data_IF_751599834668
#
_entry.id   IF_751599834668
#
_cell.length_a   1.000
_cell.length_b   1.000
_cell.length_c   1.000
_cell.angle_alpha   90.00
_cell.angle_beta   90.00
_cell.angle_gamma   90.00
#
_symmetry.space_group_name_H-M   'P 1'
#
loop_
_entity.id
_entity.type
_entity.pdbx_description
1 polymer ?
#
# COMPACT_ATOMS: atom_id res chain seq x y z
N UNK A 1 -2.88 14.61 -2.02
CA UNK A 1 -3.04 13.05 -2.62
C UNK A 1 -2.13 12.58 -1.30
N UNK A 2 -1.11 12.77 -0.49
CA UNK A 2 -0.30 12.47 -0.01
C UNK A 2 -1.14 12.60 1.73
N UNK A 3 -0.93 13.30 2.34
CA UNK A 3 -1.69 13.38 3.52
C UNK A 3 -3.40 12.76 3.21
N UNK A 4 -4.16 12.73 2.41
CA UNK A 4 -5.09 11.36 1.98
C UNK A 4 -5.06 10.55 1.85
N UNK A 5 -4.33 9.95 1.68
CA UNK A 5 -3.66 8.99 1.89
C UNK A 5 -3.17 8.10 2.92
N UNK A 6 -2.27 8.96 3.77
CA UNK A 6 -1.93 8.46 5.20
C UNK A 6 -3.73 8.48 5.96
N UNK A 7 -4.35 9.85 5.77
CA UNK A 7 -5.18 10.22 6.66
C UNK A 7 -6.31 9.10 6.95
N UNK A 8 -6.98 8.90 5.54
CA UNK A 8 -7.96 7.86 5.02
C UNK A 8 -7.20 6.59 5.29
N UNK A 9 -6.30 6.09 5.27
CA UNK A 9 -5.58 4.76 5.40
C UNK A 9 -5.72 4.40 7.10
N UNK A 10 -5.87 5.35 7.76
CA UNK A 10 -5.62 5.17 9.27
C UNK A 10 -6.73 5.19 9.85
N UNK A 11 -7.90 6.26 9.00
CA UNK A 11 -9.31 5.95 9.89
C UNK A 11 -9.75 5.26 9.40
N UNK A 12 -9.32 4.35 7.81
CA UNK A 12 -10.22 3.14 7.43
C UNK A 12 -8.99 1.94 8.71
N UNK A 13 -8.85 1.99 9.49
CA UNK A 13 -7.75 1.07 9.76
C UNK A 13 -8.45 0.93 11.38
N UNK A 14 -8.72 2.36 11.87
CA UNK A 14 -9.56 2.80 13.07
C UNK A 14 -10.33 1.97 13.14
N UNK A 15 -11.17 2.39 12.16
CA UNK A 15 -12.60 1.99 12.33
C UNK A 15 -12.97 0.76 11.63
N UNK A 16 -12.31 -0.31 10.71
CA UNK A 16 -12.43 -1.58 10.36
C UNK A 16 -11.47 -2.56 10.75
N UNK A 17 -12.09 -3.86 10.63
CA UNK A 17 -11.05 -4.68 11.46
C UNK A 17 -9.86 -5.09 10.36
N UNK A 18 -8.78 -5.60 11.00
CA UNK A 18 -7.37 -5.94 10.10
C UNK A 18 -8.21 -6.89 8.28
N UNK A 19 -8.43 -7.83 8.68
CA UNK A 19 -9.50 -8.42 7.27
C UNK A 19 -10.08 -7.63 6.53
N UNK A 20 -11.05 -6.43 6.98
CA UNK A 20 -11.98 -5.80 6.26
C UNK A 20 -11.18 -4.38 5.58
N UNK A 21 -9.77 -4.51 5.87
CA UNK A 21 -8.95 -3.16 5.42
C UNK A 21 -7.78 -4.28 4.74
N UNK A 22 -7.96 -5.49 4.91
CA UNK A 22 -6.96 -5.83 3.64
C UNK A 22 -7.51 -6.23 2.20
N UNK A 23 -8.97 -6.47 2.48
CA UNK A 23 -10.20 -6.83 1.66
C UNK A 23 -9.69 -5.45 0.81
N UNK A 24 -9.37 -4.31 1.08
CA UNK A 24 -9.89 -3.24 0.91
C UNK A 24 -8.42 -2.87 0.24
N UNK A 25 -7.59 -2.87 0.68
CA UNK A 25 -5.92 -2.66 -0.13
C UNK A 25 -5.69 -3.95 -1.05
N UNK A 26 -6.58 -4.94 -1.51
CA UNK A 26 -6.41 -5.68 -2.28
C UNK A 26 -7.39 -5.10 -3.60
N UNK A 27 -8.10 -4.04 -3.15
CA UNK A 27 -8.65 -3.65 -4.12
C UNK A 27 -8.39 -2.72 -4.66
N UNK A 28 -7.32 -2.19 -4.27
CA UNK A 28 -6.48 -1.15 -4.83
C UNK A 28 -5.63 -1.39 -6.15
N UNK A 29 -5.34 -2.68 -5.74
CA UNK A 29 -4.72 -2.54 -6.98
C UNK A 29 -5.34 -2.87 -8.22
N UNK A 30 -7.06 -3.96 -8.91
CA UNK A 30 -7.70 -3.39 -9.66
C UNK A 30 -7.48 -1.94 -10.08
N UNK A 31 -7.99 -1.13 -9.02
CA UNK A 31 -7.82 0.67 -9.25
C UNK A 31 -7.02 0.69 -9.94
N UNK A 32 -5.60 0.74 -9.44
CA UNK A 32 -4.78 1.29 -10.12
C UNK A 32 -4.47 0.65 -11.87
N UNK A 33 -4.45 -0.24 -11.90
CA UNK A 33 -4.92 -0.58 -13.54
C UNK A 33 -5.85 -0.40 -14.16
N UNK A 34 -7.15 0.40 -13.77
CA UNK A 34 -7.93 1.11 -14.44
C UNK A 34 -7.38 2.29 -14.80
N UNK A 35 -6.90 2.76 -13.33
CA UNK A 35 -6.52 4.06 -13.87
C UNK A 35 -4.98 4.28 -14.53
N UNK A 36 -3.94 3.09 -14.59
CA UNK A 36 -3.49 3.81 -15.72
C UNK A 36 -3.68 2.97 -17.23
N UNK A 37 -4.46 2.15 -17.44
CA UNK A 37 -5.25 1.61 -18.41
C UNK A 37 -5.79 2.43 -19.16
N UNK A 38 -6.86 3.60 -17.90
CA UNK A 38 -7.58 4.97 -18.57
C UNK A 38 -6.73 6.15 -19.35
N UNK A 39 -5.90 6.31 -17.98
CA UNK A 39 -5.91 7.90 -18.09
C UNK A 39 -3.62 7.98 -18.71
N UNK A 40 -3.24 6.72 -18.64
CA UNK A 40 -1.83 6.30 -18.76
C UNK A 40 -1.80 5.42 -20.18
N UNK A 41 -2.96 5.06 -21.21
CA UNK A 41 -2.49 3.77 -21.91
C UNK A 41 -2.15 3.48 -21.45
N UNK A 42 -1.58 2.79 -20.51
CA UNK A 42 -1.01 1.32 -20.26
C UNK A 42 -1.84 0.05 -20.80
N UNK A 43 -1.26 -0.55 -21.61
CA UNK A 43 -2.13 -2.03 -21.74
C UNK A 43 -0.98 -2.91 -20.70
N UNK A 44 -1.76 -3.52 -20.19
CA UNK A 44 -1.83 -4.73 -19.16
C UNK A 44 -2.54 -6.27 -19.89
N UNK A 45 -1.52 -7.28 -19.65
CA UNK A 45 -1.83 -8.52 -20.62
C UNK A 45 -2.88 -8.81 -19.49
N UNK A 46 -3.77 -10.10 -20.74
CA UNK A 46 -4.77 -10.70 -19.64
C UNK A 46 -4.05 -11.48 -18.96
N UNK A 47 -3.27 -12.11 -18.90
CA UNK A 47 -1.92 -13.13 -17.69
C UNK A 47 -2.12 -12.36 -16.73
N UNK A 48 -1.61 -10.91 -16.77
CA UNK A 48 -1.16 -10.30 -15.55
C UNK A 48 -2.53 -10.30 -14.85
N UNK A 49 -3.62 -9.66 -15.58
CA UNK A 49 -5.05 -9.83 -14.96
C UNK A 49 -5.51 -10.60 -14.21
N UNK A 50 -5.49 -11.82 -14.98
CA UNK A 50 -6.08 -13.24 -14.05
C UNK A 50 -5.01 -13.36 -12.95
N UNK A 51 -3.89 -12.97 -12.70
CA UNK A 51 -2.66 -13.39 -11.63
C UNK A 51 -3.75 -12.48 -10.34
N UNK A 52 -4.43 -11.54 -10.52
CA UNK A 52 -5.47 -10.95 -9.45
C UNK A 52 -6.32 -12.18 -8.67
N UNK A 53 -6.91 -13.03 -9.67
CA UNK A 53 -8.19 -13.76 -9.28
C UNK A 53 -7.22 -14.58 -7.31
N UNK A 54 -6.19 -15.06 -7.72
CA UNK A 54 -6.06 -16.14 -7.04
C UNK A 54 -5.53 -15.35 -5.57
N UNK A 55 -4.95 -14.15 -5.78
CA UNK A 55 -4.18 -13.13 -4.85
C UNK A 55 -5.90 -13.05 -4.28
N UNK A 56 -6.99 -12.60 -4.78
CA UNK A 56 -7.68 -11.78 -4.37
C UNK A 56 -8.60 -13.04 -3.47
N UNK A 57 -8.52 -14.35 -3.69
CA UNK A 57 -8.80 -15.34 -3.42
C UNK A 57 -8.41 -15.14 -2.02
N UNK A 58 -6.86 -15.26 -2.24
CA UNK A 58 -6.20 -15.87 -0.64
C UNK A 58 -6.51 -15.03 0.14
N UNK A 59 -6.32 -13.40 -0.05
CA UNK A 59 -6.75 -12.72 0.86
C UNK A 59 -7.71 -12.61 1.92
N UNK A 60 -8.86 -13.35 0.56
CA UNK A 60 -10.40 -12.91 1.15
C UNK A 60 -10.66 -14.57 2.29
N UNK A 61 -9.95 -15.55 1.81
CA UNK A 61 -9.77 -16.15 2.59
C UNK A 61 -9.24 -16.39 4.03
N UNK A 62 -8.01 -15.54 4.13
CA UNK A 62 -7.14 -15.01 5.05
C UNK A 62 -8.02 -14.27 6.13
N UNK A 63 -8.99 -13.46 5.19
CA UNK A 63 -9.97 -12.37 5.86
C UNK A 63 -11.34 -12.71 6.45
N UNK A 64 -11.36 -14.05 6.48
CA UNK A 64 -12.85 -14.88 6.29
C UNK A 64 -13.06 -14.73 7.53
N UNK A 65 -12.43 -15.00 8.99
CA UNK A 65 -13.53 -15.39 10.20
C UNK A 65 -12.85 -13.47 10.45
N UNK A 66 -12.51 -12.63 10.41
CA UNK A 66 -11.72 -11.41 10.47
C UNK A 66 -12.79 -10.25 10.24
N UNK A 67 -13.55 -10.53 8.89
CA UNK A 67 -14.30 -9.41 8.65
C UNK A 67 -15.47 -8.87 9.57
N UNK A 68 -15.72 -7.56 9.69
CA UNK A 68 -16.81 -6.90 10.01
C UNK A 68 -17.20 -5.77 9.56
N UNK A 69 -18.33 -5.59 9.02
CA UNK A 69 -18.69 -4.52 7.80
C UNK A 69 -19.20 -3.65 9.22
N UNK A 70 -18.96 -2.41 8.71
CA UNK A 70 -19.23 -1.09 9.22
C UNK A 70 -19.63 -0.10 8.10
N UNK A 71 -20.79 0.73 7.91
CA UNK A 71 -20.89 1.54 7.21
C UNK A 71 -19.73 2.37 7.22
N UNK A 72 -19.83 2.94 7.86
CA UNK A 72 -18.96 4.24 8.00
C UNK A 72 -17.35 3.29 7.81
N UNK A 73 -16.54 2.69 8.29
CA UNK A 73 -15.69 1.80 7.99
C UNK A 73 -15.59 1.27 6.54
N UNK A 74 -16.38 0.98 6.01
CA UNK A 74 -16.63 0.56 4.34
C UNK A 74 -16.63 2.30 3.63
N UNK A 75 -17.26 3.00 3.80
CA UNK A 75 -17.03 4.68 2.96
C UNK A 75 -15.58 5.08 3.36
N UNK A 76 -14.63 4.94 4.59
CA UNK A 76 -13.32 5.33 4.91
C UNK A 76 -12.70 4.49 3.27
N UNK A 77 -12.92 3.13 3.79
CA UNK A 77 -12.24 2.01 2.94
C UNK A 77 -12.34 2.01 1.86
N UNK A 78 -13.49 2.87 0.81
CA UNK A 78 -13.43 2.68 -0.44
C UNK A 78 -12.68 4.27 -0.93
N UNK A 79 -12.81 5.47 -0.12
CA UNK A 79 -12.27 6.78 -0.32
C UNK A 79 -10.61 6.06 -0.11
N UNK A 80 -10.23 5.56 1.25
CA UNK A 80 -9.03 4.88 0.97
C UNK A 80 -8.31 4.33 -0.04
N UNK A 81 -9.18 3.49 -0.82
CA UNK A 81 -8.75 2.61 -1.98
C UNK A 81 -8.62 3.74 -3.10
N UNK A 82 -9.55 4.70 -3.29
CA UNK A 82 -9.27 5.12 -4.42
C UNK A 82 -8.34 6.28 -4.01
N UNK A 83 -8.13 7.26 -3.07
CA UNK A 83 -6.79 8.03 -2.69
C UNK A 83 -5.80 7.06 -3.02
N UNK A 84 -5.47 6.03 -2.12
CA UNK A 84 -3.96 5.26 -2.35
C UNK A 84 -3.78 4.98 -3.90
N UNK A 85 -4.67 4.51 -4.65
CA UNK A 85 -4.72 4.09 -6.10
C UNK A 85 -3.98 5.09 -6.47
N UNK A 86 -4.65 6.24 -6.53
CA UNK A 86 -4.03 7.74 -7.19
C UNK A 86 -3.33 7.97 -6.82
N UNK A 87 -2.62 7.89 -6.09
CA UNK A 87 -1.23 8.53 -4.94
C UNK A 87 -0.06 7.26 -5.72
N UNK A 88 -0.58 6.51 -5.58
CA UNK A 88 0.44 5.25 -5.93
C UNK A 88 0.86 5.40 -7.05
N UNK A 89 -0.46 5.64 -8.23
CA UNK A 89 0.29 5.95 -9.29
C UNK A 89 1.23 7.23 -9.85
N UNK A 90 0.64 8.81 -9.14
CA UNK A 90 1.09 9.69 -9.16
C UNK A 90 2.36 9.57 -8.72
N UNK A 91 2.89 9.16 -8.00
CA UNK A 91 4.37 9.00 -7.75
C UNK A 91 4.88 8.44 -8.64
N UNK A 92 4.99 7.14 -9.37
CA UNK A 92 5.34 6.39 -10.16
C UNK A 92 5.56 7.33 -11.47
N UNK A 93 3.76 8.28 -11.74
CA UNK A 93 3.92 8.86 -13.18
C UNK A 93 4.71 10.01 -12.57
N UNK A 94 4.78 10.82 -11.81
CA UNK A 94 5.90 12.25 -11.62
C UNK A 94 7.32 12.05 -11.13
N UNK A 95 7.78 11.08 -10.87
CA UNK A 95 9.36 9.96 -11.18
C UNK A 95 9.74 10.22 -12.71
N UNK A 96 8.61 9.61 -13.62
CA UNK A 96 8.76 9.56 -14.93
C UNK A 96 8.99 10.48 -15.79
N UNK A 97 8.16 11.36 -15.39
CA UNK A 97 7.81 12.84 -15.98
C UNK A 97 8.73 13.88 -15.74
N UNK A 98 8.82 14.34 -14.26
CA UNK A 98 10.19 14.87 -13.96
C UNK A 98 11.10 14.82 -13.85
N UNK A 99 11.41 13.08 -14.54
CA UNK A 99 13.34 12.79 -14.59
C UNK A 99 13.57 12.49 -13.34
N UNK A 100 12.58 12.34 -11.86
CA UNK A 100 13.28 12.94 -10.57
C UNK A 100 13.68 11.31 -9.84
N UNK A 101 14.42 11.35 -9.19
CA UNK A 101 14.90 9.81 -8.28
C UNK A 101 13.79 10.19 -7.51
N UNK A 102 13.22 8.93 -6.90
CA UNK A 102 12.93 8.46 -5.35
C UNK A 102 13.30 9.71 -4.08
N UNK A 103 14.10 9.57 -3.94
CA UNK A 103 14.22 10.96 -2.63
C UNK A 103 14.55 12.14 -3.31
N UNK A 104 14.59 12.78 -4.17
CA UNK A 104 13.99 13.83 -4.87
C UNK A 104 12.40 14.12 -4.68
N UNK A 105 11.95 13.51 -5.72
CA UNK A 105 10.71 13.29 -5.16
C UNK A 105 9.78 13.10 -3.93
N UNK A 106 10.64 12.96 -2.84
CA UNK A 106 9.83 12.44 -1.77
C UNK A 106 10.44 14.25 -0.71
N UNK A 107 11.66 14.60 -0.88
CA UNK A 107 12.23 16.14 -0.95
C UNK A 107 11.16 16.78 -0.84
N UNK A 108 10.72 16.66 -2.12
CA UNK A 108 9.80 18.25 -2.52
C UNK A 108 8.29 18.11 -2.23
N UNK A 109 7.95 16.43 -1.95
CA UNK A 109 6.86 16.48 -0.75
C UNK A 109 6.16 15.86 0.23
N UNK A 110 7.65 16.11 1.32
CA UNK A 110 7.43 15.98 2.42
C UNK A 110 7.40 16.88 3.16
N UNK A 111 7.78 18.31 2.69
CA UNK A 111 7.60 20.01 3.27
C UNK A 111 6.29 20.17 2.93
N UNK A 112 5.46 19.78 1.81
CA UNK A 112 4.37 20.03 1.49
C UNK A 112 3.12 19.92 2.64
N UNK A 113 3.42 18.23 2.30
CA UNK A 113 2.56 17.52 3.15
C UNK A 113 2.91 17.81 4.82
N UNK A 114 3.95 17.82 5.42
CA UNK A 114 4.29 18.58 6.80
C UNK A 114 3.16 19.71 6.65
N UNK A 115 3.33 20.99 6.10
CA UNK A 115 2.50 22.25 6.14
C UNK A 115 0.71 21.98 6.07
N UNK A 116 0.66 20.90 5.46
CA UNK A 116 -0.90 20.29 5.56
C UNK A 116 -1.33 20.12 6.41
N UNK A 117 -0.63 18.89 7.16
CA UNK A 117 -0.93 18.14 8.03
C UNK A 117 -0.80 19.12 9.48
N UNK A 118 0.06 19.92 9.75
CA UNK A 118 -0.13 21.06 10.64
C UNK A 118 -1.13 21.63 10.73
N UNK A 119 -1.80 21.63 9.92
CA UNK A 119 -3.20 22.70 8.72
C UNK A 119 -4.45 21.74 9.79
N UNK A 120 -4.12 20.47 9.17
CA UNK A 120 -5.61 19.38 9.68
C UNK A 120 -5.62 18.78 10.85
N UNK A 121 -4.59 18.46 11.60
CA UNK A 121 -4.05 17.83 13.19
C UNK A 121 -5.21 18.36 13.91
N UNK A 122 -5.14 19.68 14.30
CA UNK A 122 -5.82 20.37 15.12
C UNK A 122 -6.97 20.29 15.19
N UNK A 123 -7.85 19.46 13.76
CA UNK A 123 -9.09 19.87 14.12
C UNK A 123 -9.47 17.91 14.05
N UNK A 124 -8.80 17.30 13.98
CA UNK A 124 -8.58 15.45 14.34
C UNK A 124 -8.02 15.34 15.57
N UNK A 125 -7.03 15.98 16.54
CA UNK A 125 -6.83 15.86 17.70
C UNK A 125 -6.91 17.03 18.36
N UNK A 126 -7.17 16.76 19.75
CA UNK A 126 -7.11 17.54 20.75
C UNK A 126 -6.15 18.65 20.93
N UNK A 127 -5.95 19.75 21.07
CA UNK A 127 -4.93 20.77 21.26
C UNK A 127 -4.51 20.83 22.39
N UNK A 128 -5.61 20.87 23.27
CA UNK A 128 -4.68 21.09 24.77
C UNK A 128 -5.60 19.98 25.74
N UNK A 129 -4.93 19.24 26.55
CA UNK A 129 -5.20 17.83 27.21
C UNK A 129 -4.06 16.77 27.19
N UNK A 130 -4.50 15.95 28.15
CA UNK A 130 -3.71 14.50 28.19
C UNK A 130 -3.40 14.57 27.10
N UNK A 131 -2.05 14.07 26.42
CA UNK A 131 -2.10 13.81 24.86
C UNK A 131 -2.34 14.90 23.40
N UNK A 132 -2.65 15.60 23.95
CA UNK A 132 -2.70 16.85 23.06
C UNK A 132 -1.42 17.50 22.41
N UNK A 133 -1.77 18.14 21.65
CA UNK A 133 -0.50 18.71 20.53
C UNK A 133 0.41 19.41 21.88
N UNK A 134 -0.24 20.31 22.55
CA UNK A 134 0.59 20.92 23.32
C UNK A 134 0.70 20.56 24.93
N UNK A 135 0.95 19.06 25.12
CA UNK A 135 0.66 18.36 26.53
C UNK A 135 1.81 17.96 26.86
N UNK A 136 2.38 17.96 28.19
CA UNK A 136 3.45 17.27 28.95
C UNK A 136 3.89 16.35 28.16
N UNK A 137 4.68 16.26 27.00
CA UNK A 137 5.20 15.08 26.67
C UNK A 137 7.09 14.41 27.44
N UNK A 138 6.73 13.53 27.79
CA UNK A 138 7.67 12.44 28.96
C UNK A 138 9.16 12.31 27.02
N UNK A 139 10.37 12.50 27.52
CA UNK A 139 11.50 12.24 26.85
C UNK A 139 11.44 11.23 26.26
N UNK A 140 10.91 10.00 26.49
CA UNK A 140 10.45 8.90 26.08
C UNK A 140 9.95 8.71 25.17
N UNK A 141 8.29 9.50 25.31
CA UNK A 141 7.89 9.71 24.25
C UNK A 141 8.13 10.65 23.12
N UNK A 142 9.12 11.41 23.26
CA UNK A 142 9.45 12.38 22.27
C UNK A 142 10.18 11.43 21.52
N UNK A 143 11.34 10.60 22.18
CA UNK A 143 12.19 9.93 21.47
C UNK A 143 11.81 8.47 20.63
N UNK A 144 10.73 7.84 20.75
CA UNK A 144 9.61 7.12 20.42
C UNK A 144 9.19 7.49 19.05
N UNK A 145 8.73 9.00 19.27
CA UNK A 145 7.92 9.43 18.30
C UNK A 145 9.18 9.57 17.17
N UNK A 146 10.02 10.77 17.67
CA UNK A 146 11.73 10.43 16.39
C UNK A 146 11.79 9.12 15.63
N UNK A 147 12.29 8.30 16.40
CA UNK A 147 12.70 7.05 16.11
C UNK A 147 11.20 6.20 15.16
N UNK A 148 9.98 6.81 15.19
CA UNK A 148 8.61 6.19 14.36
C UNK A 148 8.69 7.48 13.22
N UNK A 149 9.27 8.39 13.44
CA UNK A 149 9.50 9.27 12.11
C UNK A 149 10.66 9.01 11.33
N UNK A 150 11.73 8.20 11.78
CA UNK A 150 12.79 7.77 11.27
C UNK A 150 12.51 6.41 10.24
N UNK A 151 11.46 5.78 10.80
CA UNK A 151 11.09 4.56 10.20
C UNK A 151 10.30 4.95 8.85
N UNK A 152 9.12 5.96 9.73
CA UNK A 152 7.96 6.48 8.43
C UNK A 152 8.82 6.71 7.44
N UNK A 153 9.67 7.57 7.62
CA UNK A 153 10.81 8.17 6.31
C UNK A 153 10.99 6.75 5.29
N UNK A 154 11.67 6.18 6.00
CA UNK A 154 12.26 4.42 5.50
C UNK A 154 11.48 4.08 4.78
N UNK A 155 10.30 3.60 5.11
CA UNK A 155 9.16 3.39 5.04
C UNK A 155 8.68 3.93 3.62
N UNK A 156 8.59 4.96 3.62
CA UNK A 156 8.10 6.07 2.38
C UNK A 156 9.63 6.23 1.22
N UNK A 157 10.22 6.56 1.62
CA UNK A 157 11.55 6.43 0.91
C UNK A 157 11.63 4.76 0.05
N UNK A 158 11.28 3.61 0.49
CA UNK A 158 11.17 2.51 0.22
C UNK A 158 10.19 2.31 -0.68
N UNK A 159 8.24 3.08 -0.24
CA UNK A 159 7.50 2.82 -1.23
C UNK A 159 8.52 3.87 -2.48
N UNK A 160 8.99 4.91 -2.83
CA UNK A 160 8.80 5.89 -3.88
C UNK A 160 9.93 4.89 -4.90
N UNK A 161 11.02 4.16 -3.70
CA UNK A 161 12.44 3.10 -4.71
C UNK A 161 11.32 2.15 -5.50
N UNK A 162 10.41 1.27 -4.96
CA UNK A 162 9.84 -0.07 -5.53
C UNK A 162 9.12 0.69 -6.67
N UNK A 163 8.25 1.61 -6.50
CA UNK A 163 7.21 2.56 -7.43
C UNK A 163 7.72 2.73 -8.40
N UNK A 164 8.89 3.57 -8.13
CA UNK A 164 9.71 4.31 -9.35
C UNK A 164 10.60 3.23 -10.31
N UNK A 165 11.28 2.20 -9.85
CA UNK A 165 12.09 1.50 -10.04
C UNK A 165 11.37 0.17 -10.90
N UNK A 166 9.95 0.13 -10.83
CA UNK A 166 9.14 -0.99 -11.20
C UNK A 166 8.06 -0.77 -11.40
N UNK A 167 6.88 -0.65 -10.56
CA UNK A 167 5.34 -0.11 -10.95
C UNK A 167 4.66 0.26 -9.56
N UNK A 168 3.23 0.72 -9.51
CA UNK A 168 2.38 1.27 -8.44
C UNK A 168 1.75 -0.71 -8.18
N UNK A 169 1.50 -1.44 -9.08
CA UNK A 169 0.63 -2.40 -9.30
C UNK A 169 1.76 -3.39 -8.54
N UNK A 170 3.11 -3.34 -8.81
CA UNK A 170 4.28 -4.24 -8.24
C UNK A 170 4.78 -3.93 -6.56
N UNK A 171 4.20 -2.66 -6.36
CA UNK A 171 4.24 -2.28 -4.56
C UNK A 171 3.16 -2.80 -4.07
N UNK A 172 2.02 -3.01 -4.47
CA UNK A 172 1.08 -3.57 -3.96
C UNK A 172 1.01 -5.25 -3.92
N UNK A 173 1.53 -5.95 -4.82
CA UNK A 173 2.11 -7.23 -4.53
C UNK A 173 3.15 -7.25 -3.62
N UNK A 174 4.08 -6.30 -3.64
CA UNK A 174 5.24 -6.93 -2.32
C UNK A 174 4.56 -6.34 -1.01
N UNK A 175 3.40 -5.39 -1.10
CA UNK A 175 2.38 -5.52 0.19
C UNK A 175 1.60 -6.58 1.03
N UNK A 176 1.15 -7.36 -0.02
CA UNK A 176 0.59 -8.49 -0.11
C UNK A 176 1.30 -9.72 0.49
N UNK A 177 2.66 -9.57 0.16
CA UNK A 177 3.87 -10.21 0.37
C UNK A 177 3.99 -10.21 1.70
N UNK A 178 4.37 -8.66 1.79
CA UNK A 178 4.89 -8.92 3.54
C UNK A 178 3.48 -8.95 4.30
N UNK A 179 2.26 -8.83 4.07
CA UNK A 179 1.32 -9.58 4.75
C UNK A 179 1.60 -11.01 5.03
N UNK A 180 2.07 -11.68 4.14
CA UNK A 180 2.00 -13.41 4.86
C UNK A 180 3.15 -13.53 5.45
N UNK A 181 3.90 -12.59 5.42
CA UNK A 181 5.04 -12.84 6.34
C UNK A 181 5.09 -12.51 7.82
N UNK A 182 4.44 -11.54 7.88
CA UNK A 182 3.28 -10.97 9.05
C UNK A 182 3.04 -12.11 9.66
N UNK A 183 1.71 -12.88 8.99
CA UNK A 183 1.24 -13.59 9.62
C UNK A 183 1.61 -15.34 9.70
N UNK A 184 2.63 -15.74 8.84
CA UNK A 184 4.01 -16.60 8.94
C UNK A 184 4.46 -15.89 10.60
N UNK A 185 5.19 -15.27 10.27
CA UNK A 185 5.85 -14.66 12.01
C UNK A 185 5.00 -14.71 13.07
N UNK A 186 3.96 -13.95 13.21
CA UNK A 186 2.40 -14.74 14.22
C UNK A 186 2.51 -15.55 14.77
N UNK A 187 2.25 -16.48 13.89
CA UNK A 187 2.45 -18.27 14.08
C UNK A 187 3.71 -18.42 14.22
N UNK A 188 5.26 -18.41 13.45
CA UNK A 188 6.23 -18.84 14.23
C UNK A 188 6.68 -18.10 15.79
N UNK A 189 6.83 -16.73 16.32
CA UNK A 189 6.94 -15.76 16.90
C UNK A 189 6.31 -16.03 18.05
N UNK A 190 4.92 -15.95 17.69
CA UNK A 190 4.09 -15.67 18.66
C UNK A 190 3.12 -16.80 19.25
N UNK A 191 3.21 -17.93 18.57
CA UNK A 191 2.59 -19.09 18.56
C UNK A 191 0.83 -19.05 18.19
N UNK A 192 0.21 -17.77 17.56
CA UNK A 192 -0.83 -17.70 17.35
C UNK A 192 -1.18 -18.86 16.50
N UNK A 193 -2.71 -19.53 16.33
CA UNK A 193 -3.18 -20.35 16.05
C UNK A 193 -3.75 -19.82 14.71
N UNK A 194 -3.36 -20.48 13.71
CA UNK A 194 -3.51 -20.26 12.21
C UNK A 194 -4.57 -20.80 11.80
N UNK A 195 -5.64 -20.97 11.06
CA UNK A 195 -6.53 -21.28 10.70
C UNK A 195 -6.05 -22.28 9.23
N UNK A 196 -6.95 -23.45 9.41
CA UNK A 196 -6.78 -23.85 7.85
C UNK A 196 -6.81 -23.04 6.78
N UNK A 197 -8.31 -21.94 6.94
CA UNK A 197 -8.42 -21.13 5.45
C UNK A 197 -7.08 -20.27 6.04
N UNK A 198 -6.67 -19.59 6.54
CA UNK A 198 -5.70 -18.33 6.77
C UNK A 198 -3.99 -19.43 5.82
N UNK A 199 -3.98 -20.56 6.24
CA UNK A 199 -2.82 -21.61 5.92
C UNK A 199 -2.99 -21.53 4.24
N UNK A 200 -4.42 -22.09 3.90
CA UNK A 200 -4.88 -22.11 2.25
C UNK A 200 -4.89 -20.70 1.49
N UNK A 201 -5.00 -19.75 2.38
CA UNK A 201 -4.96 -17.86 1.93
C UNK A 201 -3.87 -17.63 1.60
N UNK A 202 -2.56 -18.12 2.18
CA UNK A 202 -1.32 -17.28 2.38
C UNK A 202 -0.63 -18.77 1.14
N UNK A 203 -1.06 -19.28 0.92
CA UNK A 203 -0.14 -20.43 -0.10
C UNK A 203 -1.04 -19.83 -1.57
N UNK A 204 -2.51 -19.55 -1.53
CA UNK A 204 -3.34 -19.12 -2.84
C UNK A 204 -2.63 -17.78 -3.20
N UNK A 205 -2.20 -17.04 -2.23
CA UNK A 205 -1.26 -15.34 -2.32
C UNK A 205 -0.14 -15.55 -2.70
N UNK A 206 0.70 -16.50 -2.27
CA UNK A 206 1.74 -16.78 -2.55
C UNK A 206 1.83 -17.22 -4.27
N UNK A 207 1.34 -18.20 -4.39
CA UNK A 207 1.43 -18.54 -5.56
C UNK A 207 1.18 -17.41 -6.68
N UNK A 208 -0.26 -16.63 -6.48
CA UNK A 208 -0.79 -15.50 -7.48
C UNK A 208 0.46 -14.61 -7.48
N UNK A 209 1.53 -14.17 -6.56
CA UNK A 209 2.57 -13.46 -6.76
C UNK A 209 3.60 -13.93 -7.40
N UNK A 210 3.90 -15.04 -7.13
CA UNK A 210 5.06 -15.93 -8.41
C UNK A 210 4.38 -15.95 -9.50
N UNK A 211 3.33 -16.21 -9.78
CA UNK A 211 2.70 -16.21 -10.91
C UNK A 211 3.04 -14.76 -11.83
N UNK A 212 2.44 -13.96 -11.10
CA UNK A 212 2.36 -12.12 -11.44
C UNK A 212 3.80 -11.93 -11.62
N UNK A 213 4.88 -12.35 -10.94
CA UNK A 213 6.52 -11.95 -11.00
C UNK A 213 7.00 -12.70 -12.49
N UNK A 214 6.71 -13.89 -12.52
CA UNK A 214 6.88 -14.28 -13.98
C UNK A 214 6.42 -13.78 -14.83
N UNK A 215 5.04 -13.68 -14.80
CA UNK A 215 4.52 -13.12 -16.09
C UNK A 215 5.09 -11.43 -16.60
N UNK A 216 5.08 -10.95 -15.59
CA UNK A 216 6.19 -9.55 -15.70
C UNK A 216 7.42 -9.48 -15.97
N UNK A 217 8.05 -10.73 -15.60
CA UNK A 217 9.39 -10.22 -16.00
C UNK A 217 9.64 -10.70 -17.32
N UNK A 218 8.72 -11.88 -17.78
CA UNK A 218 8.26 -12.35 -19.08
C UNK A 218 8.13 -11.38 -20.54
N UNK A 219 7.60 -10.53 -20.00
CA UNK A 219 6.79 -9.17 -21.04
C UNK A 219 8.04 -8.28 -21.26
N UNK A 220 8.96 -8.04 -20.02
CA UNK A 220 9.74 -7.25 -20.15
C UNK A 220 10.69 -8.04 -20.57
N UNK A 221 10.83 -8.95 -21.15
CA UNK A 221 12.17 -10.12 -21.75
C UNK A 221 11.61 -9.68 -23.00
N UNK A 222 10.54 -9.91 -23.27
CA UNK A 222 9.68 -10.45 -24.79
C UNK A 222 9.82 -8.92 -25.47
N UNK A 223 9.74 -7.16 -24.21
CA UNK A 223 9.83 -5.99 -24.90
C UNK A 223 11.25 -5.39 -25.39
N UNK A 224 11.44 -5.74 -24.55
CA UNK A 224 13.35 -5.80 -24.71
C UNK A 224 14.12 -6.51 -26.30
N UNK A 225 13.38 -7.98 -26.40
CA UNK A 225 13.79 -8.54 -27.58
C UNK A 225 12.87 -7.87 -29.41
N UNK A 226 11.71 -7.26 -28.25
CA UNK A 226 11.58 -6.42 -29.90
C UNK A 226 12.01 -5.02 -29.93
N UNK A 227 12.56 -4.66 -29.28
CA UNK A 227 13.10 -3.21 -29.19
C UNK A 227 14.66 -3.47 -30.03
N UNK A 228 15.19 -4.99 -29.72
CA UNK A 228 16.63 -5.07 -30.35
C UNK A 228 16.37 -5.26 -31.96
N UNK A 229 15.05 -5.94 -32.31
CA UNK A 229 15.08 -6.53 -33.37
C UNK A 229 14.26 -5.33 -34.65
N UNK A 230 14.35 -4.42 -34.17
CA UNK A 230 13.62 -3.36 -34.84
C UNK A 230 14.94 -2.55 -35.48
N UNK A 231 15.15 -2.71 -37.02
CA UNK A 231 15.88 -2.14 -38.01
C UNK A 231 16.15 -0.47 -37.42
#
# INVERSE_FOLDING_TARGET
SFCGFVVFTNLSLQNNTIGTYQLAKVMTTPVIIVIQSVYYKKTFSTKIKLTLIPITLGVVLNSYYDVKFNFLGILFATLGVLVTSLYQVWVGAKQHELQVNSMQLLYYQAPMSSGILMVIVPFFEPVVGDGGIIGNWSLTALGMVLFSGIIAFLVNLSIYWIIGNTSPVTYNMFGHFKFCITLLGGYFLFKDPLSINQGLGILCTLLGILTYTHFKLQEQEDGKTKLVQRP
#
